data_IF_736348630193
#
_entry.id   IF_736348630193
#
_cell.length_a   1.000
_cell.length_b   1.000
_cell.length_c   1.000
_cell.angle_alpha   90.00
_cell.angle_beta   90.00
_cell.angle_gamma   90.00
#
_symmetry.space_group_name_H-M   'P 1'
#
loop_
_entity.id
_entity.type
_entity.pdbx_description
1 polymer ?
#
# COMPACT_ATOMS: atom_id res chain seq x y z
N UNK A 1 18.44 -1.82 -32.54
CA UNK A 1 18.33 -0.98 -31.85
C UNK A 1 18.13 0.31 -32.68
N UNK A 2 16.88 1.12 -32.25
CA UNK A 2 16.39 2.20 -32.30
C UNK A 2 17.17 3.03 -31.55
N UNK A 3 17.73 4.72 -31.92
CA UNK A 3 18.06 5.35 -30.95
C UNK A 3 17.39 5.28 -29.69
N UNK A 4 18.32 5.42 -28.34
CA UNK A 4 17.80 5.40 -27.18
C UNK A 4 16.55 6.41 -26.75
N UNK A 5 15.99 6.47 -26.43
CA UNK A 5 14.92 7.56 -26.04
C UNK A 5 15.33 8.23 -25.36
N UNK A 6 15.17 9.81 -25.53
CA UNK A 6 15.76 10.82 -24.17
C UNK A 6 14.36 10.68 -23.11
N UNK A 7 14.93 10.27 -21.79
CA UNK A 7 14.60 10.64 -20.39
C UNK A 7 13.56 12.12 -20.85
N UNK A 8 12.36 12.13 -20.66
CA UNK A 8 11.70 13.10 -20.32
C UNK A 8 12.15 13.93 -19.62
N UNK A 9 11.79 15.43 -19.12
CA UNK A 9 12.54 16.03 -17.72
C UNK A 9 11.79 16.05 -16.62
N UNK A 10 11.67 16.08 -15.84
CA UNK A 10 10.92 15.56 -14.50
C UNK A 10 10.38 16.69 -13.99
N UNK A 11 9.01 16.84 -14.02
CA UNK A 11 7.78 17.54 -14.23
C UNK A 11 8.16 18.72 -12.59
N UNK A 12 8.24 19.86 -12.38
CA UNK A 12 8.03 20.54 -11.44
C UNK A 12 6.49 21.20 -11.53
N UNK A 13 6.02 20.96 -10.15
CA UNK A 13 4.77 21.54 -10.25
C UNK A 13 4.92 22.14 -8.78
N UNK A 14 3.75 23.70 -9.39
CA UNK A 14 3.73 24.41 -8.33
C UNK A 14 2.62 24.91 -8.24
N UNK A 15 2.12 24.80 -6.67
CA UNK A 15 0.73 24.90 -6.45
C UNK A 15 0.79 25.76 -5.26
N UNK A 16 0.15 26.98 -5.92
CA UNK A 16 0.59 28.22 -4.98
C UNK A 16 -0.79 28.59 -3.84
N UNK A 17 -2.31 27.86 -4.57
CA UNK A 17 -3.09 27.51 -3.49
C UNK A 17 -3.75 26.37 -3.49
N UNK A 18 -4.74 26.29 -2.42
CA UNK A 18 -5.81 24.35 -2.57
C UNK A 18 -6.17 24.81 -3.86
N UNK A 19 -6.41 23.79 -4.86
CA UNK A 19 -7.52 23.17 -5.62
C UNK A 19 -8.09 22.53 -4.81
N UNK A 20 -9.45 22.99 -5.29
CA UNK A 20 -10.62 22.22 -4.89
C UNK A 20 -11.35 21.56 -6.27
N UNK A 21 -11.74 19.77 -6.17
CA UNK A 21 -12.34 20.02 -7.28
C UNK A 21 -13.34 18.67 -6.72
N UNK A 22 -14.84 19.20 -6.82
CA UNK A 22 -15.80 18.22 -6.46
C UNK A 22 -16.36 17.56 -7.26
N UNK A 23 -16.53 16.91 -7.57
CA UNK A 23 -18.08 16.40 -8.27
C UNK A 23 -19.18 15.14 -7.89
N UNK A 24 -19.81 14.82 -8.51
CA UNK A 24 -21.25 13.84 -7.98
C UNK A 24 -20.36 12.73 -8.84
N UNK A 25 -20.86 11.13 -8.44
CA UNK A 25 -20.20 10.18 -9.19
C UNK A 25 -21.37 8.99 -8.27
N UNK A 26 -21.50 7.68 -9.32
CA UNK A 26 -22.27 6.59 -8.55
C UNK A 26 -21.69 5.66 -7.64
N UNK A 27 -21.14 6.29 -6.64
CA UNK A 27 -20.72 6.21 -5.20
C UNK A 27 -21.50 5.59 -4.25
N UNK A 28 -21.23 4.72 -3.26
CA UNK A 28 -21.85 4.63 -2.11
C UNK A 28 -21.59 5.80 -0.91
N UNK A 29 -20.36 5.61 -0.62
CA UNK A 29 -20.11 6.59 0.04
C UNK A 29 -19.16 7.73 -0.54
N UNK A 30 -19.40 8.91 0.15
CA UNK A 30 -18.57 10.12 0.00
C UNK A 30 -16.73 9.69 0.47
N UNK A 31 -15.84 10.38 -0.98
CA UNK A 31 -14.53 10.35 -0.16
C UNK A 31 -13.71 11.41 -0.34
N UNK A 32 -12.85 12.08 0.25
CA UNK A 32 -12.23 12.97 0.21
C UNK A 32 -10.70 12.69 0.03
N UNK A 33 -10.20 13.60 -0.87
CA UNK A 33 -8.75 12.49 -1.60
C UNK A 33 -7.69 14.30 -1.46
N UNK A 34 -6.78 14.08 -0.71
CA UNK A 34 -5.96 14.97 -0.72
C UNK A 34 -4.80 14.69 -0.93
N UNK A 35 -4.16 15.66 -1.94
CA UNK A 35 -2.56 15.35 -2.62
C UNK A 35 -1.65 16.00 -2.46
N UNK A 36 -0.45 15.86 -2.50
CA UNK A 36 0.57 16.80 -2.54
C UNK A 36 1.48 16.51 -3.16
N UNK A 37 2.21 16.86 -4.58
CA UNK A 37 3.24 16.75 -5.41
C UNK A 37 4.37 16.67 -4.41
N UNK A 38 5.27 15.15 -4.82
CA UNK A 38 6.51 15.13 -3.99
C UNK A 38 7.74 15.21 -4.35
N UNK A 39 8.94 14.16 -4.74
CA UNK A 39 9.92 14.20 -5.13
C UNK A 39 9.21 13.13 -6.58
N UNK A 40 10.32 12.32 -6.91
CA UNK A 40 10.60 11.04 -8.33
C UNK A 40 10.99 9.85 -7.36
N UNK A 41 10.50 8.96 -8.14
CA UNK A 41 11.51 7.62 -7.41
C UNK A 41 12.58 7.48 -7.33
N UNK A 42 13.27 7.15 -6.27
CA UNK A 42 14.53 6.86 -5.80
C UNK A 42 15.52 8.48 -5.26
N UNK A 43 14.70 9.27 -5.24
CA UNK A 43 15.07 10.41 -4.12
C UNK A 43 15.60 10.86 -2.98
N UNK A 44 16.38 11.27 -2.33
CA UNK A 44 16.62 11.08 -1.17
C UNK A 44 15.77 10.90 0.03
N UNK A 45 14.90 12.19 -0.48
CA UNK A 45 13.29 12.04 0.32
C UNK A 45 12.42 11.44 -0.09
N UNK A 46 12.14 10.29 -0.65
CA UNK A 46 11.70 9.22 -0.83
C UNK A 46 11.06 8.72 0.32
N UNK A 47 12.45 8.10 0.79
CA UNK A 47 12.25 6.87 1.98
C UNK A 47 11.69 8.05 3.37
N UNK A 48 12.40 8.85 3.46
CA UNK A 48 11.37 9.28 4.66
C UNK A 48 9.79 10.11 4.39
N UNK A 49 9.61 10.13 3.17
CA UNK A 49 8.19 10.03 3.21
C UNK A 49 7.16 9.11 3.01
N UNK A 50 7.90 7.96 2.56
CA UNK A 50 7.18 6.84 3.07
C UNK A 50 6.98 6.62 4.58
N UNK A 51 8.05 6.35 5.21
CA UNK A 51 7.85 6.77 6.53
C UNK A 51 7.02 7.78 7.31
N UNK A 52 7.08 8.86 6.77
CA UNK A 52 5.71 9.75 7.13
C UNK A 52 4.34 9.29 6.41
N UNK A 53 4.33 8.61 5.91
CA UNK A 53 3.23 7.95 5.27
C UNK A 53 2.66 7.17 6.17
N UNK A 54 3.33 6.24 6.51
CA UNK A 54 2.85 5.05 7.45
C UNK A 54 3.03 5.22 8.74
N UNK A 55 3.80 6.28 9.62
CA UNK A 55 2.80 7.37 10.77
C UNK A 55 1.58 7.56 10.60
N UNK A 56 1.38 8.60 9.58
CA UNK A 56 0.28 9.32 9.79
C UNK A 56 -1.07 8.65 9.08
N UNK A 57 -0.76 7.58 8.29
CA UNK A 57 -1.92 6.60 7.59
C UNK A 57 -1.69 4.68 7.67
N UNK A 58 -0.59 4.53 8.30
CA UNK A 58 -0.13 2.81 8.27
C UNK A 58 -0.77 2.02 9.37
N UNK A 59 -1.98 1.78 9.09
CA UNK A 59 -3.04 1.01 9.93
C UNK A 59 -3.44 1.43 11.22
N UNK A 60 -3.91 0.76 12.62
CA UNK A 60 -4.40 0.64 13.40
C UNK A 60 -3.75 1.80 14.60
N UNK A 61 -1.87 1.73 14.32
CA UNK A 61 -1.20 2.68 15.19
C UNK A 61 -1.15 4.03 14.65
N UNK A 62 -1.88 4.52 13.40
CA UNK A 62 -1.35 5.64 12.63
C UNK A 62 -2.60 6.24 13.44
N UNK A 63 -1.72 8.18 13.10
CA UNK A 63 -2.78 9.03 13.76
C UNK A 63 -4.31 9.33 13.10
N UNK A 64 -4.58 9.19 11.96
CA UNK A 64 -5.57 9.49 11.46
C UNK A 64 -6.42 8.09 11.64
N UNK A 65 -6.01 6.85 11.68
CA UNK A 65 -6.64 5.83 12.47
C UNK A 65 -7.23 6.07 13.86
N UNK A 66 -6.39 6.98 14.35
CA UNK A 66 -6.83 7.47 15.77
C UNK A 66 -7.86 8.45 15.75
N UNK A 67 -7.66 9.54 14.82
CA UNK A 67 -8.36 10.82 15.11
C UNK A 67 -9.85 10.43 14.38
N UNK A 68 -9.52 9.73 13.13
CA UNK A 68 -11.00 9.65 11.91
C UNK A 68 -11.86 8.16 12.67
N UNK A 69 -10.62 6.96 12.10
CA UNK A 69 -11.16 5.78 12.20
C UNK A 69 -12.07 5.46 13.18
N UNK A 70 -11.07 5.38 14.55
CA UNK A 70 -11.47 4.87 16.14
C UNK A 70 -12.58 5.92 16.78
N UNK A 71 -12.98 7.16 16.33
CA UNK A 71 -13.80 8.24 16.73
C UNK A 71 -15.01 7.95 15.43
N UNK A 72 -15.03 6.73 14.77
CA UNK A 72 -15.93 6.87 13.98
C UNK A 72 -16.80 7.64 13.04
N UNK A 73 -15.33 8.83 13.10
CA UNK A 73 -15.92 10.07 11.66
C UNK A 73 -15.51 9.26 10.57
N UNK A 74 -14.82 8.61 10.63
CA UNK A 74 -14.53 7.48 8.96
C UNK A 74 -14.46 6.16 9.32
N UNK A 75 -14.81 5.19 8.34
CA UNK A 75 -14.83 4.01 8.34
C UNK A 75 -13.73 3.50 7.70
N UNK A 76 -13.29 4.43 6.80
CA UNK A 76 -11.56 4.41 6.63
C UNK A 76 -10.98 5.74 6.09
N UNK A 77 -9.33 5.44 6.52
CA UNK A 77 -8.47 6.68 6.44
C UNK A 77 -7.04 6.21 6.45
N UNK A 78 -6.61 6.32 5.02
CA UNK A 78 -4.75 5.80 5.11
C UNK A 78 -4.29 7.29 4.18
N UNK A 79 -3.13 6.78 4.59
CA UNK A 79 -2.32 7.55 3.71
C UNK A 79 -0.92 6.58 2.87
N UNK A 80 -0.93 7.40 2.11
CA UNK A 80 0.66 6.72 0.84
C UNK A 80 1.48 7.64 0.72
N UNK A 81 2.39 7.14 -0.33
CA UNK A 81 3.25 7.92 -1.18
C UNK A 81 4.10 7.43 -2.34
N UNK A 82 2.61 6.95 -3.32
CA UNK A 82 3.12 6.48 -4.30
C UNK A 82 3.69 7.01 -5.16
N UNK A 83 4.66 6.34 -5.71
CA UNK A 83 5.72 6.76 -6.79
C UNK A 83 6.42 6.47 -8.49
N UNK A 84 6.18 7.11 -9.13
CA UNK A 84 6.54 6.57 -10.21
C UNK A 84 7.56 7.63 -10.16
N UNK A 85 8.60 6.95 -11.61
CA UNK A 85 9.89 7.55 -11.86
C UNK A 85 9.78 8.99 -12.34
N UNK A 86 8.95 9.44 -12.95
CA UNK A 86 9.33 11.32 -13.20
C UNK A 86 8.74 12.06 -11.79
N UNK A 87 7.84 11.51 -10.84
CA UNK A 87 7.06 12.10 -9.93
C UNK A 87 6.68 11.02 -8.77
N UNK A 88 6.18 11.43 -7.55
CA UNK A 88 5.52 10.90 -6.67
C UNK A 88 4.39 11.47 -6.35
N UNK A 89 3.65 11.11 -5.34
CA UNK A 89 2.60 12.36 -4.81
C UNK A 89 2.38 11.91 -3.06
N UNK A 90 2.23 12.42 -2.43
CA UNK A 90 1.74 12.53 -1.00
C UNK A 90 0.22 12.55 -1.11
N UNK A 91 -0.52 11.19 -0.59
CA UNK A 91 -1.86 11.11 -0.83
C UNK A 91 -2.30 11.18 0.66
N UNK A 92 -3.26 10.97 0.91
CA UNK A 92 -4.48 11.27 2.36
C UNK A 92 -5.85 11.15 1.66
N UNK A 93 -6.19 9.79 2.14
CA UNK A 93 -7.99 9.56 2.03
C UNK A 93 -8.61 9.05 2.66
N UNK A 94 -9.68 9.37 2.87
CA UNK A 94 -10.68 9.13 3.75
C UNK A 94 -12.44 9.25 3.65
N UNK A 95 -12.72 8.10 3.98
CA UNK A 95 -14.05 7.97 3.60
C UNK A 95 -14.92 8.13 4.92
N UNK A 96 -15.64 8.78 5.23
CA UNK A 96 -16.70 9.18 6.07
C UNK A 96 -17.40 8.24 6.47
N UNK A 97 -17.82 8.11 7.66
CA UNK A 97 -18.59 6.96 8.32
C UNK A 97 -20.02 7.67 8.61
N UNK A 98 -21.08 6.40 7.06
CA UNK A 98 -22.50 7.68 7.09
C UNK A 98 -23.76 7.94 8.53
N UNK A 99 -23.61 7.37 9.48
CA UNK A 99 -23.80 7.75 10.73
C UNK A 99 -23.23 8.98 11.11
N UNK A 100 -22.30 9.16 11.15
CA UNK A 100 -21.14 10.22 11.83
C UNK A 100 -21.86 11.37 11.88
N UNK A 101 -22.60 12.09 10.76
CA UNK A 101 -23.06 13.31 10.27
C UNK A 101 -22.10 13.84 9.96
N UNK A 102 -20.76 13.87 9.62
CA UNK A 102 -19.94 14.67 9.35
C UNK A 102 -19.85 14.44 7.24
N UNK A 103 -19.15 16.07 7.14
CA UNK A 103 -19.37 16.66 5.69
C UNK A 103 -17.60 15.93 5.51
N UNK A 104 -17.19 16.51 4.11
CA UNK A 104 -16.19 16.23 4.13
C UNK A 104 -15.14 17.15 4.27
N UNK A 105 -15.80 18.50 4.41
CA UNK A 105 -15.18 19.82 5.32
C UNK A 105 -14.98 19.61 6.83
N UNK A 106 -15.59 18.85 7.54
CA UNK A 106 -15.61 18.07 8.82
C UNK A 106 -14.23 16.99 8.70
N UNK A 107 -14.17 16.09 7.74
CA UNK A 107 -13.22 15.22 7.75
C UNK A 107 -11.66 15.97 7.01
N UNK A 108 -11.69 16.87 6.12
CA UNK A 108 -10.90 17.83 5.73
C UNK A 108 -10.05 18.51 7.03
N UNK A 109 -10.94 19.21 7.96
CA UNK A 109 -10.89 19.58 9.33
C UNK A 109 -10.15 18.89 9.97
N UNK A 110 -10.02 17.51 10.12
CA UNK A 110 -9.58 16.73 11.35
C UNK A 110 -8.25 16.36 10.70
N UNK A 111 -8.52 16.07 9.04
CA UNK A 111 -6.94 15.43 8.48
C UNK A 111 -6.03 16.76 9.09
N UNK A 112 -6.58 18.09 9.08
CA UNK A 112 -5.29 19.10 8.68
C UNK A 112 -5.12 19.11 10.63
N UNK A 113 -6.44 19.14 11.30
CA UNK A 113 -5.77 19.10 12.74
C UNK A 113 -4.85 18.17 12.82
N UNK A 114 -4.91 16.65 12.88
CA UNK A 114 -3.94 15.57 12.74
C UNK A 114 -2.28 16.07 12.43
N UNK A 115 -2.68 16.71 11.13
CA UNK A 115 -0.70 17.42 10.72
C UNK A 115 -0.28 18.16 11.75
N UNK A 116 -1.68 19.18 12.54
CA UNK A 116 -1.02 20.45 13.68
C UNK A 116 -0.42 19.30 14.44
N UNK A 117 -1.07 18.19 14.90
CA UNK A 117 -0.72 17.18 16.32
C UNK A 117 0.66 16.42 16.04
N UNK A 118 0.70 16.20 14.68
CA UNK A 118 2.35 14.99 14.32
C UNK A 118 3.39 16.02 14.34
N UNK A 119 2.59 17.44 14.08
CA UNK A 119 3.93 18.51 14.04
C UNK A 119 4.28 18.77 15.38
N UNK A 120 3.64 18.69 16.23
CA UNK A 120 3.69 19.41 17.83
C UNK A 120 3.69 17.74 18.89
N UNK A 121 3.47 16.83 18.02
CA UNK A 121 4.19 15.01 18.72
C UNK A 121 5.56 15.33 18.44
N UNK A 122 5.85 15.42 17.12
CA UNK A 122 6.84 14.67 16.35
C UNK A 122 7.16 13.36 15.82
N UNK A 123 7.73 12.94 15.64
CA UNK A 123 8.13 11.54 15.41
C UNK A 123 8.66 10.70 17.42
N UNK A 124 8.51 9.36 17.07
CA UNK A 124 8.60 8.98 18.45
C UNK A 124 9.47 7.79 17.63
N UNK A 125 10.02 7.13 18.70
CA UNK A 125 11.20 6.44 18.51
C UNK A 125 10.32 4.62 18.13
N UNK A 126 9.33 4.72 18.33
CA UNK A 126 8.35 3.62 18.24
C UNK A 126 7.90 3.56 17.27
N UNK A 127 7.48 4.90 16.02
CA UNK A 127 7.28 5.17 14.89
C UNK A 127 8.52 4.69 14.00
N UNK A 128 9.42 5.07 14.22
CA UNK A 128 10.76 4.70 13.13
C UNK A 128 10.85 2.77 13.77
N UNK A 129 10.93 2.41 14.83
CA UNK A 129 10.51 0.91 14.89
C UNK A 129 9.98 0.08 14.25
N UNK A 130 8.71 0.47 14.31
CA UNK A 130 7.45 -0.09 13.39
C UNK A 130 8.24 -0.02 12.23
N UNK A 131 7.87 0.78 11.31
CA UNK A 131 7.88 1.06 9.87
C UNK A 131 9.50 0.90 9.30
N UNK A 132 10.65 0.85 10.14
CA UNK A 132 11.55 0.00 9.45
C UNK A 132 11.57 -1.39 9.45
N UNK A 133 10.74 -2.09 10.64
CA UNK A 133 10.48 -3.20 10.87
C UNK A 133 9.90 -3.95 9.31
N UNK A 134 8.70 -3.21 9.41
CA UNK A 134 8.02 -3.07 8.49
C UNK A 134 8.47 -3.75 6.76
N UNK A 135 8.99 -2.32 6.65
CA UNK A 135 9.66 -2.22 5.17
C UNK A 135 11.07 -3.10 5.09
N UNK A 136 11.66 -3.85 6.13
CA UNK A 136 12.63 -4.83 5.65
C UNK A 136 12.05 -5.95 5.55
N UNK A 137 11.04 -6.60 6.36
CA UNK A 137 9.97 -7.24 6.46
C UNK A 137 9.52 -7.81 4.97
N UNK A 138 8.99 -6.57 4.26
CA UNK A 138 8.44 -6.42 3.36
C UNK A 138 9.13 -7.12 2.04
N UNK A 139 10.27 -6.53 2.46
CA UNK A 139 11.61 -6.86 1.11
C UNK A 139 11.64 -8.39 1.34
N UNK A 140 11.75 -9.15 2.22
CA UNK A 140 12.69 -10.04 2.64
C UNK A 140 11.43 -10.88 2.36
N UNK A 141 10.35 -10.57 2.42
CA UNK A 141 9.00 -11.60 2.03
C UNK A 141 8.65 -11.75 0.69
N UNK A 142 8.90 -10.09 0.11
CA UNK A 142 8.88 -10.42 -1.70
C UNK A 142 9.75 -11.08 -2.46
N UNK A 143 10.81 -11.68 -1.69
CA UNK A 143 11.93 -12.38 -2.40
C UNK A 143 11.44 -13.79 -2.25
N UNK A 144 10.24 -14.39 -1.42
CA UNK A 144 9.69 -15.88 -0.93
C UNK A 144 9.23 -16.97 -2.66
N UNK A 145 9.47 -15.85 -3.61
CA UNK A 145 8.65 -16.09 -4.88
C UNK A 145 9.67 -16.05 -6.18
N UNK A 146 9.60 -16.80 -7.05
CA UNK A 146 10.47 -16.44 -8.13
C UNK A 146 9.55 -15.33 -8.79
N UNK A 147 8.42 -15.53 -8.68
CA UNK A 147 8.16 -13.84 -9.55
C UNK A 147 8.30 -12.96 -8.85
N UNK A 148 8.78 -12.16 -7.29
CA UNK A 148 8.62 -11.50 -6.84
C UNK A 148 10.52 -11.50 -7.22
N UNK A 149 11.30 -12.17 -7.27
CA UNK A 149 12.88 -12.23 -7.11
C UNK A 149 12.70 -11.39 -8.57
N UNK A 150 12.57 -12.25 -10.02
CA UNK A 150 11.99 -11.80 -11.10
C UNK A 150 12.15 -10.25 -11.23
N UNK A 151 10.53 -9.91 -10.39
CA UNK A 151 10.19 -8.68 -10.56
C UNK A 151 10.93 -7.63 -9.73
N UNK A 152 11.76 -7.89 -8.46
CA UNK A 152 12.46 -6.44 -7.44
C UNK A 152 13.55 -6.69 -8.94
N UNK A 153 14.55 -7.99 -9.68
CA UNK A 153 15.71 -7.60 -10.26
C UNK A 153 15.51 -6.72 -11.69
N UNK A 154 13.90 -6.77 -12.43
CA UNK A 154 13.63 -5.97 -13.74
C UNK A 154 13.80 -4.74 -12.71
N UNK A 155 13.13 -4.40 -11.45
CA UNK A 155 12.75 -2.93 -11.45
C UNK A 155 13.90 -2.39 -11.11
N UNK A 156 14.75 -3.32 -10.53
CA UNK A 156 16.41 -2.79 -9.90
C UNK A 156 17.19 -2.13 -11.09
N UNK A 157 17.08 -2.70 -12.42
CA UNK A 157 17.86 -2.13 -13.42
C UNK A 157 17.53 -1.27 -14.18
N UNK A 158 15.94 -1.38 -13.80
CA UNK A 158 14.92 -0.71 -14.66
C UNK A 158 15.66 0.89 -14.43
N UNK A 159 15.32 0.67 -12.99
CA UNK A 159 15.08 2.34 -12.21
C UNK A 159 16.39 2.59 -11.46
N UNK A 160 17.32 1.88 -11.39
CA UNK A 160 18.41 2.22 -10.64
C UNK A 160 19.54 1.89 -11.81
N UNK A 161 19.90 1.03 -12.38
CA UNK A 161 20.72 0.23 -13.91
C UNK A 161 21.66 -0.56 -12.73
N UNK A 162 21.59 -1.06 -11.37
CA UNK A 162 21.79 -1.72 -11.15
C UNK A 162 20.50 -3.06 -10.23
N UNK A 163 20.47 -4.33 -10.93
CA UNK A 163 19.41 -5.44 -10.09
C UNK A 163 19.88 -5.36 -9.33
N UNK A 164 20.95 -6.09 -8.59
CA UNK A 164 21.53 -6.04 -7.19
C UNK A 164 21.07 -5.06 -6.34
N UNK A 165 19.81 -4.25 -6.50
CA UNK A 165 19.93 -2.58 -5.15
C UNK A 165 19.02 -2.83 -4.43
N UNK A 166 18.81 -4.40 -4.21
CA UNK A 166 18.01 -4.43 -2.50
C UNK A 166 18.52 -4.05 -1.46
N UNK A 167 19.69 -4.66 -1.25
CA UNK A 167 20.64 -4.17 -0.24
C UNK A 167 20.91 -2.64 0.64
N UNK A 168 20.75 -1.84 -1.04
CA UNK A 168 21.01 -0.13 -0.77
C UNK A 168 19.70 0.66 -0.40
N UNK A 169 18.56 -0.42 -1.06
CA UNK A 169 17.06 0.08 -0.98
C UNK A 169 16.77 -0.17 0.84
N UNK A 170 17.17 -1.20 0.91
CA UNK A 170 16.74 -1.44 2.74
C UNK A 170 17.51 -0.75 3.51
N UNK A 171 19.08 0.05 3.15
CA UNK A 171 20.02 1.05 3.77
C UNK A 171 19.04 2.28 4.02
N UNK A 172 18.38 2.66 2.67
CA UNK A 172 17.85 3.66 2.70
C UNK A 172 16.76 3.95 3.35
N UNK A 173 15.98 3.38 4.01
CA UNK A 173 14.91 2.80 5.17
C UNK A 173 15.41 3.00 6.29
N UNK A 174 16.34 2.01 6.44
CA UNK A 174 17.26 1.97 7.77
C UNK A 174 18.10 3.28 8.76
N UNK A 175 18.31 3.94 6.85
CA UNK A 175 19.50 4.90 8.09
C UNK A 175 17.92 6.70 8.14
N UNK A 176 16.84 6.31 7.72
CA UNK A 176 15.96 7.38 7.93
C UNK A 176 15.67 7.60 9.05
N UNK A 177 16.33 9.03 9.43
CA UNK A 177 15.89 9.58 11.25
C UNK A 177 14.94 10.41 11.43
N UNK A 178 14.43 10.78 12.91
CA UNK A 178 13.05 11.15 13.09
C UNK A 178 13.23 12.95 12.23
N UNK A 179 14.85 13.26 12.26
CA UNK A 179 15.40 14.63 11.51
C UNK A 179 14.75 14.67 10.19
N UNK A 180 14.81 14.04 9.53
CA UNK A 180 14.81 13.55 8.27
C UNK A 180 13.13 13.55 7.89
N UNK A 181 12.05 12.69 8.47
CA UNK A 181 10.81 12.91 8.77
C UNK A 181 10.49 14.28 8.66
N UNK A 182 10.96 14.71 10.14
CA UNK A 182 10.44 15.91 10.17
C UNK A 182 10.38 16.90 8.78
N UNK A 183 11.86 16.74 8.78
CA UNK A 183 12.19 18.14 7.32
C UNK A 183 11.75 17.57 6.07
N UNK A 184 10.89 16.70 5.49
CA UNK A 184 10.47 16.41 4.70
C UNK A 184 8.71 16.74 4.79
N UNK A 185 8.13 16.17 6.22
CA UNK A 185 6.92 17.23 6.74
C UNK A 185 6.50 18.41 6.64
N UNK A 186 7.78 19.34 6.87
CA UNK A 186 7.91 20.21 6.74
C UNK A 186 7.81 21.02 4.94
N UNK A 187 8.84 20.31 4.45
CA UNK A 187 9.55 20.92 3.14
C UNK A 187 8.13 20.51 2.33
N UNK A 188 6.87 19.79 2.35
CA UNK A 188 6.54 18.78 1.65
C UNK A 188 4.97 18.70 1.68
N UNK A 189 4.40 18.70 3.23
CA UNK A 189 3.23 18.51 3.66
C UNK A 189 3.04 19.76 4.33
N UNK A 190 3.58 20.58 5.27
CA UNK A 190 3.17 21.67 6.35
C UNK A 190 2.88 23.06 5.74
N UNK A 191 2.18 23.73 5.73
CA UNK A 191 1.83 24.80 4.77
C UNK A 191 2.16 24.71 3.58
N UNK A 192 2.11 23.24 3.32
CA UNK A 192 2.10 23.40 1.43
C UNK A 192 0.70 23.22 0.80
N UNK A 193 -0.13 23.44 -0.54
CA UNK A 193 -0.75 23.17 -1.12
C UNK A 193 -0.85 22.54 -1.74
N UNK A 194 -1.82 21.84 -2.40
CA UNK A 194 -2.56 20.47 -2.95
C UNK A 194 -3.65 20.62 -3.65
N UNK A 195 -4.06 19.90 -3.93
CA UNK A 195 -5.24 18.96 -4.83
C UNK A 195 -6.54 18.17 -3.49
N UNK A 196 -7.41 18.79 -3.31
CA UNK A 196 -8.08 18.44 -2.53
C UNK A 196 -9.28 17.64 -3.52
N UNK A 197 -9.71 16.44 -3.60
CA UNK A 197 -11.27 16.14 -4.40
C UNK A 197 -12.08 15.53 -3.64
N UNK A 198 -13.44 16.33 -3.74
CA UNK A 198 -14.52 15.66 -3.21
C UNK A 198 -15.27 14.68 -4.20
N UNK A 199 -15.67 13.91 -3.85
CA UNK A 199 -16.35 12.57 -4.70
C UNK A 199 -17.92 12.34 -3.64
N UNK A 200 -19.09 12.77 -4.18
CA UNK A 200 -20.11 12.23 -3.88
C UNK A 200 -20.73 11.92 -4.21
N UNK A 201 -21.98 10.50 -3.59
CA UNK A 201 -22.64 10.12 -4.53
C UNK A 201 -23.73 11.55 -4.96
N UNK A 202 -24.53 11.22 -5.64
CA UNK A 202 -25.56 11.92 -6.62
C UNK A 202 -26.59 12.60 -5.81
N UNK A 203 -26.87 13.91 -5.28
CA UNK A 203 -27.56 14.37 -5.03
C UNK A 203 -27.13 15.10 -3.58
N UNK A 204 -25.52 14.51 -3.62
CA UNK A 204 -25.07 15.20 -1.93
C UNK A 204 -24.20 16.31 -2.25
N UNK A 205 -24.19 17.09 -3.27
CA UNK A 205 -23.15 18.37 -3.03
C UNK A 205 -23.14 19.00 -2.04
N UNK A 206 -23.87 19.11 -1.05
CA UNK A 206 -23.82 19.90 -0.16
C UNK A 206 -23.18 18.77 1.26
N UNK A 207 -22.24 17.65 0.83
CA UNK A 207 -21.15 17.23 1.60
C UNK A 207 -20.14 17.23 1.50
N UNK A 208 -19.67 18.17 0.62
CA UNK A 208 -18.21 18.40 -0.17
C UNK A 208 -17.54 19.29 0.90
N UNK A 209 -16.05 19.05 0.20
CA UNK A 209 -15.67 19.65 1.23
C UNK A 209 -15.32 21.14 1.07
N UNK A 210 -15.43 21.56 -0.14
CA UNK A 210 -15.60 23.26 -0.66
C UNK A 210 -15.92 23.03 -2.18
N UNK A 211 -16.72 24.27 -2.58
CA UNK A 211 -16.73 24.47 -4.09
C UNK A 211 -15.52 24.66 -5.23
N UNK A 212 -15.81 23.78 -6.42
CA UNK A 212 -14.81 24.03 -7.08
C UNK A 212 -14.09 25.50 -7.74
N UNK A 213 -12.86 25.25 -7.38
CA UNK A 213 -11.90 26.40 -7.29
C UNK A 213 -10.93 26.30 -8.32
N UNK A 214 -11.08 24.81 -9.10
CA UNK A 214 -10.08 24.64 -10.10
C UNK A 214 -10.65 23.84 -11.53
N UNK A 215 -10.81 23.96 -12.67
CA UNK A 215 -11.11 23.72 -13.83
C UNK A 215 -9.73 23.01 -14.56
N UNK A 216 -9.66 21.70 -14.73
CA UNK A 216 -8.85 21.18 -15.92
C UNK A 216 -8.85 21.40 -16.61
N UNK A 217 -7.45 21.95 -17.21
CA UNK A 217 -7.99 22.15 -18.73
C UNK A 217 -7.96 21.01 -19.28
N UNK A 218 -7.80 21.12 -20.94
CA UNK A 218 -8.39 20.42 -22.10
C UNK A 218 -7.12 19.70 -22.05
N UNK A 219 -7.10 18.28 -21.52
CA UNK A 219 -6.17 17.35 -21.64
C UNK A 219 -6.10 17.54 -23.02
N UNK A 220 -4.82 17.91 -23.84
CA UNK A 220 -4.69 17.76 -24.55
C UNK A 220 -3.78 16.21 -24.99
N UNK A 221 -4.78 15.16 -25.70
CA UNK A 221 -5.07 13.71 -25.72
C UNK A 221 -3.63 14.08 -26.75
N UNK A 222 -2.74 13.77 -26.69
CA UNK A 222 -1.44 13.56 -27.40
C UNK A 222 -1.91 13.34 -28.92
N UNK A 223 -1.34 14.70 -29.96
CA UNK A 223 -2.12 14.59 -30.86
C UNK A 223 -2.59 13.27 -31.35
N UNK A 224 -3.79 13.31 -31.61
CA UNK A 224 -4.82 12.23 -32.36
C UNK A 224 -3.93 11.80 -33.78
N UNK A 225 -2.46 10.62 -33.39
CA UNK A 225 -1.97 10.63 -34.82
C UNK A 225 -3.29 10.22 -35.51
N UNK A 226 -3.20 11.06 -36.86
CA UNK A 226 -4.17 10.71 -38.07
C UNK A 226 -3.70 9.68 -38.59
N UNK A 227 -2.78 8.88 -38.48
CA UNK A 227 -1.98 7.58 -39.16
C UNK A 227 -2.80 7.01 -38.74
N UNK A 228 -3.67 7.00 -40.37
CA UNK A 228 -5.09 5.89 -41.15
C UNK A 228 -4.56 4.71 -40.64
N UNK A 229 -5.02 3.59 -40.25
CA UNK A 229 -4.83 1.72 -40.04
C UNK A 229 -3.45 1.67 -41.15
N UNK A 230 -4.22 1.90 -42.48
CA UNK A 230 -3.03 1.90 -43.45
C UNK A 230 -1.94 2.61 -43.53
N UNK A 231 -1.63 3.42 -42.66
CA UNK A 231 -0.31 3.86 -42.61
C UNK A 231 0.32 3.16 -41.66
N UNK A 232 0.13 2.23 -40.30
CA UNK A 232 0.49 1.73 -39.66
C UNK A 232 0.98 0.93 -40.29
N UNK A 233 2.38 0.61 -41.16
CA UNK A 233 3.22 -0.29 -41.82
C UNK A 233 4.03 -1.40 -40.32
N UNK A 234 3.42 -2.08 -40.25
CA UNK A 234 3.73 -3.09 -39.79
C UNK A 234 4.91 -3.67 -39.44
N UNK A 235 6.21 -3.28 -38.60
CA UNK A 235 7.55 -2.87 -38.93
C UNK A 235 8.09 -4.81 -38.45
N UNK A 236 8.08 -5.28 -39.93
CA UNK A 236 8.59 -7.00 -39.81
C UNK A 236 10.19 -6.85 -39.28
N UNK A 237 10.26 -7.40 -38.48
CA UNK A 237 11.13 -7.76 -37.04
C UNK A 237 12.17 -7.94 -38.54
N UNK A 238 13.48 -7.30 -38.65
CA UNK A 238 15.17 -7.47 -39.10
C UNK A 238 15.82 -8.90 -38.33
N UNK A 239 15.52 -9.33 -37.29
CA UNK A 239 16.60 -10.00 -36.84
C UNK A 239 16.20 -11.41 -37.48
N UNK A 240 17.35 -12.37 -37.46
CA UNK A 240 17.59 -13.45 -37.95
C UNK A 240 16.57 -14.83 -37.18
N UNK A 241 16.06 -14.40 -36.36
CA UNK A 241 15.09 -15.45 -35.24
C UNK A 241 13.95 -15.29 -36.14
N UNK A 242 13.18 -16.71 -36.07
CA UNK A 242 12.45 -17.21 -36.80
C UNK A 242 11.01 -17.10 -35.25
N UNK A 243 10.14 -16.37 -35.22
CA UNK A 243 9.48 -16.33 -33.95
C UNK A 243 7.97 -17.27 -34.19
N UNK A 244 8.41 -18.27 -35.15
CA UNK A 244 7.11 -18.80 -35.16
C UNK A 244 6.97 -20.09 -34.86
N UNK A 245 8.65 -20.31 -34.66
CA UNK A 245 9.13 -21.96 -33.60
C UNK A 245 9.13 -21.34 -32.21
N UNK A 246 8.44 -22.56 -32.00
CA UNK A 246 8.53 -22.28 -29.96
C UNK A 246 9.45 -22.97 -29.46
N UNK A 247 10.42 -22.40 -29.03
CA UNK A 247 11.59 -22.50 -28.57
C UNK A 247 10.75 -24.63 -27.95
N UNK A 248 11.32 -25.49 -28.30
CA UNK A 248 11.00 -27.17 -27.42
C UNK A 248 11.28 -26.92 -25.93
N UNK A 249 10.20 -27.37 -25.05
CA UNK A 249 10.28 -27.56 -23.79
C UNK A 249 11.60 -28.21 -23.36
N UNK A 250 12.51 -27.61 -22.29
CA UNK A 250 13.24 -28.46 -21.97
C UNK A 250 13.43 -29.29 -20.91
N UNK A 251 14.29 -30.10 -20.49
CA UNK A 251 14.45 -31.50 -19.67
C UNK A 251 13.33 -31.23 -18.41
N UNK A 252 12.69 -31.64 -18.19
CA UNK A 252 11.77 -31.73 -16.83
C UNK A 252 12.51 -32.01 -15.72
N UNK A 253 13.00 -30.98 -15.15
CA UNK A 253 13.82 -31.08 -13.54
C UNK A 253 12.89 -31.74 -12.93
N UNK A 254 13.77 -33.06 -11.75
CA UNK A 254 12.99 -33.51 -11.01
C UNK A 254 12.27 -32.27 -9.79
N UNK A 255 11.28 -32.28 -9.53
CA UNK A 255 11.16 -31.16 -8.14
C UNK A 255 12.27 -31.79 -6.91
N UNK A 256 13.31 -31.46 -6.15
CA UNK A 256 13.26 -31.83 -5.26
C UNK A 256 11.96 -31.11 -3.99
N UNK A 257 11.90 -32.34 -3.39
CA UNK A 257 10.96 -32.13 -2.49
C UNK A 257 11.78 -32.17 -0.81
N UNK A 258 11.42 -31.27 -0.46
CA UNK A 258 12.46 -30.88 1.05
C UNK A 258 11.75 -31.74 2.22
N UNK A 259 12.77 -32.13 2.58
CA UNK A 259 11.90 -33.26 3.81
C UNK A 259 11.08 -32.76 4.76
N UNK A 260 9.99 -33.46 4.79
CA UNK A 260 9.24 -32.68 5.98
C UNK A 260 9.09 -34.01 6.96
N UNK A 261 8.79 -33.23 8.48
CA UNK A 261 8.68 -34.07 9.41
C UNK A 261 7.35 -33.53 10.06
N UNK A 262 7.02 -34.69 10.67
CA UNK A 262 5.50 -34.78 11.46
C UNK A 262 5.83 -34.75 13.14
N UNK A 263 4.85 -34.19 14.02
CA UNK A 263 5.16 -34.20 15.50
C UNK A 263 3.42 -34.27 15.90
N UNK A 264 3.23 -35.32 16.29
CA UNK A 264 2.16 -35.06 17.02
C UNK A 264 1.86 -35.27 18.68
N UNK A 265 1.10 -34.23 19.10
CA UNK A 265 0.75 -34.09 20.42
C UNK A 265 -0.55 -35.03 21.19
N UNK A 266 -0.51 -35.42 22.43
CA UNK A 266 -1.17 -36.13 23.32
C UNK A 266 -2.62 -35.03 23.41
N UNK A 267 -2.86 -33.75 23.14
CA UNK A 267 -3.73 -33.26 23.13
C UNK A 267 -4.62 -33.27 21.58
N UNK A 268 -3.71 -34.02 20.97
CA UNK A 268 -4.86 -34.08 19.29
C UNK A 268 -4.19 -33.33 18.57
N UNK A 269 -3.38 -32.62 18.62
CA UNK A 269 -2.57 -31.46 17.86
C UNK A 269 -1.70 -32.07 16.83
N UNK A 270 -1.33 -32.34 15.66
CA UNK A 270 -0.57 -32.39 14.75
C UNK A 270 0.03 -30.82 13.84
N UNK A 271 1.62 -30.90 14.39
CA UNK A 271 2.29 -30.40 13.42
C UNK A 271 3.01 -30.88 12.49
N UNK A 272 3.07 -30.58 10.98
CA UNK A 272 3.86 -30.85 9.97
C UNK A 272 4.41 -29.74 9.78
N UNK A 273 6.18 -30.08 9.34
CA UNK A 273 6.89 -28.57 9.16
C UNK A 273 8.08 -29.29 7.86
N UNK A 274 8.52 -28.46 7.43
CA UNK A 274 9.65 -28.68 6.42
C UNK A 274 10.53 -27.06 6.72
N UNK A 275 11.59 -27.22 6.38
CA UNK A 275 12.91 -26.15 6.38
C UNK A 275 13.40 -26.08 5.35
N UNK A 276 13.09 -24.50 4.33
CA UNK A 276 13.65 -23.43 3.62
C UNK A 276 14.70 -22.52 4.19
N UNK A 277 15.99 -22.42 3.79
CA UNK A 277 17.06 -22.06 4.12
C UNK A 277 17.29 -20.50 3.35
N UNK A 278 16.19 -20.51 1.76
CA UNK A 278 16.46 -18.93 0.92
C UNK A 278 16.06 -18.14 1.78
N UNK A 279 15.35 -17.94 2.51
CA UNK A 279 14.76 -17.12 3.19
C UNK A 279 14.39 -16.42 4.54
N UNK A 280 15.28 -15.66 5.40
CA UNK A 280 15.10 -15.62 6.91
C UNK A 280 13.42 -15.51 7.35
N UNK A 281 12.48 -16.03 6.73
CA UNK A 281 11.43 -16.07 7.29
C UNK A 281 10.40 -17.17 7.79
N UNK A 282 9.72 -17.13 8.63
CA UNK A 282 9.20 -18.25 9.49
C UNK A 282 7.36 -18.12 9.05
N UNK A 283 6.77 -19.39 8.58
CA UNK A 283 5.42 -19.22 8.61
C UNK A 283 4.86 -20.41 9.22
N UNK A 284 3.52 -20.15 10.27
CA UNK A 284 2.67 -20.79 10.24
C UNK A 284 1.59 -20.73 10.31
N UNK A 285 0.88 -21.42 9.95
CA UNK A 285 -0.50 -22.15 9.49
C UNK A 285 -1.29 -23.27 10.66
N UNK A 286 -2.31 -22.47 11.24
CA UNK A 286 -2.76 -23.11 12.34
C UNK A 286 -4.72 -23.19 11.53
N UNK A 287 -4.92 -24.65 11.28
CA UNK A 287 -5.91 -25.02 10.79
C UNK A 287 -7.25 -25.46 12.16
N UNK A 288 -8.22 -24.88 12.10
CA UNK A 288 -9.31 -25.02 12.99
C UNK A 288 -10.66 -25.79 12.77
N UNK A 289 -11.33 -26.93 12.81
CA UNK A 289 -12.31 -27.38 11.88
C UNK A 289 -13.47 -26.48 12.85
N UNK A 290 -13.45 -25.63 11.76
CA UNK A 290 -14.63 -24.54 12.52
C UNK A 290 -15.05 -23.23 10.94
N UNK A 291 -14.48 -23.72 9.91
CA UNK A 291 -15.18 -23.18 8.86
C UNK A 291 -16.76 -23.16 8.60
N UNK A 292 -16.89 -22.75 7.36
CA UNK A 292 -18.61 -21.71 7.07
C UNK A 292 -19.28 -23.42 7.00
N UNK A 293 -18.70 -24.80 6.68
CA UNK A 293 -19.57 -25.85 7.20
C UNK A 293 -20.53 -25.94 8.63
N UNK A 294 -19.57 -25.75 9.37
CA UNK A 294 -20.09 -25.68 11.23
C UNK A 294 -20.87 -24.46 11.27
N UNK A 295 -20.70 -23.43 10.77
CA UNK A 295 -22.11 -22.46 10.56
C UNK A 295 -23.43 -23.24 11.01
N UNK A 296 -24.80 -23.02 11.96
CA UNK A 296 -26.16 -23.34 11.88
C UNK A 296 -26.36 -22.76 11.23
N UNK A 297 -27.87 -23.31 10.30
CA UNK A 297 -28.11 -22.94 9.02
C UNK A 297 -29.30 -21.57 9.49
N UNK A 298 -29.28 -20.98 10.23
CA UNK A 298 -29.85 -19.43 10.68
C UNK A 298 -28.35 -18.56 10.48
N UNK A 299 -27.71 -19.16 10.90
CA UNK A 299 -26.53 -18.58 11.56
C UNK A 299 -25.47 -18.03 10.13
N UNK A 300 -25.69 -18.26 9.12
CA UNK A 300 -24.86 -17.92 7.98
C UNK A 300 -23.93 -16.58 8.12
N UNK A 301 -22.63 -16.85 8.21
CA UNK A 301 -21.70 -15.70 8.05
C UNK A 301 -21.19 -15.56 9.14
N UNK A 302 -21.74 -16.96 10.55
CA UNK A 302 -20.97 -17.18 11.57
C UNK A 302 -19.56 -16.73 11.85
N UNK A 303 -18.33 -17.98 11.40
CA UNK A 303 -17.57 -18.33 10.84
C UNK A 303 -16.63 -17.27 10.33
N UNK A 304 -17.18 -16.35 8.88
CA UNK A 304 -16.73 -15.34 8.61
C UNK A 304 -16.47 -14.18 9.62
N UNK A 305 -17.63 -14.12 10.45
CA UNK A 305 -17.51 -12.71 11.30
C UNK A 305 -16.39 -13.04 12.69
N UNK A 306 -16.29 -14.41 13.46
CA UNK A 306 -15.55 -14.81 14.27
C UNK A 306 -14.15 -14.64 13.54
N UNK A 307 -14.14 -15.11 12.53
CA UNK A 307 -12.41 -14.63 11.58
C UNK A 307 -12.20 -12.99 12.04
N UNK A 308 -13.25 -12.31 11.50
CA UNK A 308 -12.80 -10.96 11.34
C UNK A 308 -12.51 -10.22 12.70
N UNK A 309 -13.09 -10.82 13.71
CA UNK A 309 -12.89 -10.38 15.28
C UNK A 309 -11.84 -11.17 15.89
N UNK A 310 -11.58 -12.18 16.09
CA UNK A 310 -10.75 -13.20 16.51
C UNK A 310 -9.34 -12.13 16.40
N UNK A 311 -8.61 -11.70 15.16
CA UNK A 311 -7.80 -10.90 15.16
C UNK A 311 -7.34 -9.67 16.00
N UNK A 312 -8.45 -9.34 16.56
CA UNK A 312 -8.80 -7.78 16.71
C UNK A 312 -7.93 -7.27 18.11
N UNK A 313 -8.32 -8.49 19.40
CA UNK A 313 -7.27 -8.16 20.99
C UNK A 313 -7.27 -9.14 21.52
N UNK A 314 -6.48 -9.71 22.95
CA UNK A 314 -6.70 -10.80 23.47
C UNK A 314 -7.09 -10.02 24.93
N UNK A 315 -7.56 -10.64 25.71
CA UNK A 315 -7.32 -10.09 27.46
C UNK A 315 -6.20 -9.75 27.86
N UNK A 316 -5.19 -9.67 27.55
CA UNK A 316 -4.21 -8.82 27.71
C UNK A 316 -3.59 -7.17 27.07
N UNK A 317 -4.27 -7.79 25.70
CA UNK A 317 -3.40 -7.11 25.12
C UNK A 317 -4.76 -6.33 24.13
N UNK A 318 -4.52 -5.01 23.33
CA UNK A 318 -5.78 -4.59 22.89
C UNK A 318 -5.63 -4.40 21.51
N UNK A 319 -6.29 -3.75 20.09
CA UNK A 319 -5.98 -4.15 19.12
C UNK A 319 -5.06 -3.06 18.82
N UNK A 320 -4.75 -2.76 19.43
CA UNK A 320 -3.88 -1.58 19.11
C UNK A 320 -2.41 -2.15 19.54
N UNK A 321 -2.48 -2.49 20.57
CA UNK A 321 -1.02 -2.93 21.41
C UNK A 321 -0.77 -4.17 20.46
N UNK A 322 -1.97 -5.44 20.01
CA UNK A 322 -1.00 -6.47 19.32
C UNK A 322 -0.52 -6.08 18.11
N UNK A 323 -1.56 -4.70 17.28
CA UNK A 323 -0.86 -4.31 16.06
C UNK A 323 0.61 -4.02 15.74
N UNK A 324 0.65 -3.06 16.96
CA UNK A 324 2.13 -2.28 17.45
C UNK A 324 3.37 -3.29 17.49
N UNK A 325 2.75 -4.64 18.60
CA UNK A 325 3.75 -5.94 18.69
C UNK A 325 4.21 -6.52 17.86
N UNK A 326 3.23 -6.53 16.89
CA UNK A 326 3.22 -7.56 15.53
C UNK A 326 4.18 -6.25 14.40
N UNK A 327 3.63 -5.28 14.41
CA UNK A 327 4.58 -4.36 13.31
C UNK A 327 6.05 -3.93 13.66
N UNK A 328 6.37 -3.89 15.01
CA UNK A 328 7.54 -4.16 15.34
C UNK A 328 8.94 -4.91 15.25
N UNK A 329 7.87 -6.31 15.03
CA UNK A 329 8.26 -7.53 14.55
C UNK A 329 8.72 -7.88 13.29
N UNK A 330 7.89 -6.85 12.46
CA UNK A 330 7.38 -7.11 10.70
C UNK A 330 7.05 -8.27 10.43
N UNK A 331 5.96 -8.45 11.01
CA UNK A 331 4.81 -9.74 11.32
C UNK A 331 3.61 -9.17 11.07
N UNK A 332 3.31 -10.56 11.15
CA UNK A 332 1.43 -10.43 10.38
C UNK A 332 0.72 -11.45 11.08
N UNK A 333 -0.56 -11.47 11.56
CA UNK A 333 -1.65 -12.85 11.80
C UNK A 333 -2.52 -12.37 11.25
N UNK A 334 -3.35 -12.96 9.78
CA UNK A 334 -4.40 -13.07 9.43
C UNK A 334 -4.98 -13.94 9.69
N UNK A 335 -6.40 -14.09 10.04
CA UNK A 335 -7.30 -15.05 10.53
C UNK A 335 -8.68 -15.08 9.37
N UNK A 336 -8.85 -16.29 8.96
CA UNK A 336 -9.89 -16.27 7.61
C UNK A 336 -10.48 -17.85 7.76
N UNK A 337 -11.88 -17.69 7.28
CA UNK A 337 -12.88 -18.43 7.07
C UNK A 337 -12.89 -19.26 5.66
N UNK A 338 -12.85 -20.40 5.71
CA UNK A 338 -12.62 -21.70 4.76
C UNK A 338 -13.81 -21.98 4.74
N UNK A 339 -14.36 -23.25 3.88
CA UNK A 339 -15.35 -24.10 3.97
C UNK A 339 -15.65 -24.47 5.17
N UNK A 340 -14.49 -25.23 5.82
CA UNK A 340 -13.91 -26.65 7.05
C UNK A 340 -12.99 -25.96 7.91
N UNK A 341 -12.26 -24.75 7.30
CA UNK A 341 -11.54 -24.45 8.37
C UNK A 341 -11.64 -23.30 8.73
N UNK A 342 -11.63 -22.40 10.13
CA UNK A 342 -10.78 -21.31 10.42
C UNK A 342 -9.14 -21.59 10.30
N UNK A 343 -8.28 -20.56 9.44
CA UNK A 343 -6.92 -20.66 8.90
C UNK A 343 -6.66 -19.12 9.85
N UNK A 344 -5.64 -19.81 10.34
CA UNK A 344 -4.43 -18.55 11.53
C UNK A 344 -3.14 -18.58 10.94
N UNK A 345 -2.85 -17.85 10.28
CA UNK A 345 -1.56 -17.63 9.32
C UNK A 345 -0.51 -16.93 9.85
#
# INVERSE_FOLDING_TARGET
RGPEAAMPEKPVFEIVKDRYISMEDNVHLPLLYMTYPTVSLRHEDEAPLDVLSSILGGGKTSLLYKNLVKTQFAVQAQVGHPCAELSCTFSLLALPHPASGKSLADVEKIIRDTLVEFEQRGVEEDDLLKVKAEMEASFVFGLQSVSGKVSQLAANQTFSNNPNYIAQDIARYNNVTKEDVMRVFKKYIKDQHGVIMSVVPDGQLNSISAENNFVPGPRSAGGESSTSADELAVRKGTDSFDRSLIPPSGATEAVDIPEMWRRNFDNGISILGTQSLETPTTSLLLKISAGHYFNAKDKAGTAALLASMFGESTTERSAEEMSKALQKLGSSVTISAGNHYLNVN
#
